data_IF_077482116551
#
_entry.id   IF_077482116551
#
_cell.length_a   1.000
_cell.length_b   1.000
_cell.length_c   1.000
_cell.angle_alpha   90.00
_cell.angle_beta   90.00
_cell.angle_gamma   90.00
#
_symmetry.space_group_name_H-M   'P 1'
#
loop_
_entity.id
_entity.type
_entity.pdbx_description
1 polymer ?
#
# COMPACT_ATOMS: atom_id res chain seq x y z
N UNK A 1 12.53 13.15 7.61
CA UNK A 1 11.71 12.01 8.87
C UNK A 1 10.40 12.26 9.53
N UNK A 2 8.98 11.75 8.99
CA UNK A 2 8.09 11.96 9.44
C UNK A 2 7.72 10.97 10.56
N UNK A 3 7.09 10.90 11.71
CA UNK A 3 6.88 9.55 12.27
C UNK A 3 5.28 9.58 12.49
N UNK A 4 4.56 8.67 11.73
CA UNK A 4 2.92 8.37 11.73
C UNK A 4 2.50 9.58 11.59
N UNK A 5 2.85 10.89 10.51
CA UNK A 5 2.44 12.24 10.18
C UNK A 5 0.71 11.95 10.21
N UNK A 6 -0.03 10.68 9.96
CA UNK A 6 -1.43 10.72 9.90
C UNK A 6 -2.02 9.75 10.97
N UNK A 7 -1.52 10.06 12.08
CA UNK A 7 -2.21 9.08 12.87
C UNK A 7 -3.26 9.59 13.72
N UNK A 8 -4.04 9.63 14.08
CA UNK A 8 -5.20 9.65 14.28
C UNK A 8 -6.49 10.57 13.49
N UNK A 9 -5.61 10.31 12.27
CA UNK A 9 -6.93 11.67 11.51
C UNK A 9 -7.84 11.18 10.83
N UNK A 10 -8.89 11.75 10.12
CA UNK A 10 -10.37 10.90 9.19
C UNK A 10 -9.44 10.48 7.98
N UNK A 11 -9.86 9.77 7.02
CA UNK A 11 -9.63 9.47 5.74
C UNK A 11 -9.42 10.51 5.11
N UNK A 12 -10.49 11.74 5.27
CA UNK A 12 -10.19 13.27 4.34
C UNK A 12 -8.75 13.88 4.45
N UNK A 13 -8.87 14.10 6.00
CA UNK A 13 -7.61 14.68 6.47
C UNK A 13 -6.64 14.19 6.49
N UNK A 14 -6.25 13.09 6.19
CA UNK A 14 -5.19 11.81 5.97
C UNK A 14 -4.66 12.26 4.38
N UNK A 15 -5.96 11.92 3.79
CA UNK A 15 -5.37 12.31 2.12
C UNK A 15 -4.91 13.78 1.81
N UNK A 16 -5.35 14.95 2.78
CA UNK A 16 -4.77 16.18 2.48
C UNK A 16 -3.42 16.13 3.06
N UNK A 17 -2.93 15.68 4.03
CA UNK A 17 -1.98 15.93 4.62
C UNK A 17 -0.60 15.04 3.54
N UNK A 18 -1.01 14.15 3.23
CA UNK A 18 -0.11 12.97 2.21
C UNK A 18 -0.13 13.62 1.10
N UNK A 19 -1.25 14.34 0.40
CA UNK A 19 -1.59 15.28 -0.91
C UNK A 19 -0.53 16.16 -0.64
N UNK A 20 -0.10 16.93 0.71
CA UNK A 20 0.53 17.97 1.00
C UNK A 20 2.15 17.83 1.01
N UNK A 21 2.40 16.43 1.74
CA UNK A 21 4.05 16.09 1.62
C UNK A 21 4.53 15.60 0.14
N UNK A 22 3.56 14.66 -0.16
CA UNK A 22 3.87 14.45 -1.91
C UNK A 22 4.27 15.77 -2.70
N UNK A 23 3.32 17.00 -2.41
CA UNK A 23 3.57 17.84 -3.63
C UNK A 23 4.97 18.51 -2.88
N UNK A 24 5.62 18.57 -1.43
CA UNK A 24 6.67 19.16 -1.45
C UNK A 24 8.07 18.34 -1.71
N UNK A 25 8.15 17.04 -1.67
CA UNK A 25 8.61 15.71 -2.08
C UNK A 25 8.55 16.36 -3.90
N UNK A 26 8.08 16.87 -4.37
CA UNK A 26 8.27 17.01 -5.82
C UNK A 26 8.62 18.30 -6.23
N UNK A 27 8.03 19.21 -5.58
CA UNK A 27 8.31 20.97 -6.20
C UNK A 27 9.73 20.78 -5.36
N UNK A 28 10.79 20.27 -4.75
CA UNK A 28 11.68 20.65 -3.78
C UNK A 28 12.43 19.43 -3.99
N UNK A 29 12.30 18.62 -4.75
CA UNK A 29 13.01 17.22 -4.96
C UNK A 29 13.82 16.54 -3.77
N UNK A 30 12.81 16.67 -2.70
CA UNK A 30 13.34 16.35 -1.34
C UNK A 30 13.18 14.76 -1.43
N UNK A 31 13.64 13.71 -0.68
CA UNK A 31 13.57 12.24 -0.03
C UNK A 31 13.10 12.79 1.41
N UNK A 32 11.59 12.02 1.05
CA UNK A 32 11.03 12.07 2.67
C UNK A 32 11.07 10.16 3.01
N UNK A 33 11.20 10.58 4.17
CA UNK A 33 10.80 8.94 4.89
C UNK A 33 10.08 8.81 6.34
N UNK A 34 8.67 8.09 5.88
CA UNK A 34 7.63 8.08 6.50
C UNK A 34 7.65 6.72 7.57
N UNK A 35 7.48 6.77 8.41
CA UNK A 35 7.27 5.97 9.63
C UNK A 35 6.15 5.43 9.51
N UNK A 36 5.45 4.51 9.61
CA UNK A 36 4.19 4.19 9.25
C UNK A 36 3.58 2.82 9.58
N UNK A 37 2.64 2.61 10.94
CA UNK A 37 2.04 0.99 11.07
C UNK A 37 0.75 0.51 10.03
N UNK A 38 0.33 2.11 9.25
CA UNK A 38 -0.84 1.79 8.54
C UNK A 38 -0.82 1.26 6.98
N UNK A 39 -0.85 0.45 6.82
CA UNK A 39 -1.08 -0.81 5.50
C UNK A 39 -1.28 -0.01 4.26
N UNK A 40 -2.50 0.58 4.57
CA UNK A 40 -3.15 1.11 2.78
C UNK A 40 -2.34 2.13 3.09
N UNK A 41 -1.70 3.02 3.97
CA UNK A 41 -0.94 4.48 3.24
C UNK A 41 0.26 4.10 2.76
N UNK A 42 1.08 3.16 3.40
CA UNK A 42 2.05 2.37 2.90
C UNK A 42 2.24 2.40 1.48
N UNK A 43 0.56 1.44 0.88
CA UNK A 43 0.72 0.87 -0.22
C UNK A 43 0.15 1.88 -1.08
N UNK A 44 -1.04 3.21 -0.60
CA UNK A 44 -1.38 4.23 -1.70
C UNK A 44 -0.11 5.22 -1.95
N UNK A 45 0.69 5.43 -0.62
CA UNK A 45 1.75 6.65 -1.01
C UNK A 45 2.90 6.34 -0.91
N UNK A 46 4.00 5.34 -0.95
CA UNK A 46 5.37 4.89 -0.95
C UNK A 46 5.54 4.50 -1.74
N UNK A 47 6.68 5.29 -2.30
CA UNK A 47 7.38 4.50 -3.93
C UNK A 47 7.79 3.63 -3.46
N UNK A 48 8.96 3.15 -2.53
CA UNK A 48 9.83 2.09 -1.48
C UNK A 48 9.51 1.95 -0.49
N UNK A 49 9.51 0.59 -0.02
CA UNK A 49 9.30 0.57 1.35
C UNK A 49 10.51 -0.48 1.73
N UNK A 50 10.81 -0.15 3.43
CA UNK A 50 11.50 -0.75 4.08
C UNK A 50 11.10 -1.47 5.07
N UNK A 51 11.07 -2.46 4.93
CA UNK A 51 10.63 -3.78 6.38
C UNK A 51 11.59 -3.72 7.78
N UNK A 52 11.46 -3.32 8.70
CA UNK A 52 12.37 -3.84 9.68
C UNK A 52 11.81 -4.44 10.47
N UNK A 53 12.55 -5.35 10.92
CA UNK A 53 12.09 -6.87 12.05
C UNK A 53 13.40 -6.38 12.93
N UNK A 54 13.04 -6.55 14.27
CA UNK A 54 13.79 -7.00 15.38
C UNK A 54 15.20 -5.67 15.12
N UNK A 55 14.92 -4.25 14.52
CA UNK A 55 16.35 -3.92 14.60
C UNK A 55 16.77 -4.09 13.37
N UNK A 56 16.44 -5.15 12.42
CA UNK A 56 17.19 -5.32 10.97
C UNK A 56 16.47 -4.69 9.69
N UNK A 57 16.51 -4.16 8.85
CA UNK A 57 15.95 -4.69 7.66
C UNK A 57 15.77 -5.66 6.97
N UNK A 58 14.96 -6.14 6.60
CA UNK A 58 14.74 -7.60 5.96
C UNK A 58 14.23 -7.49 4.77
N UNK A 59 13.87 -6.47 4.34
CA UNK A 59 13.20 -6.40 3.10
C UNK A 59 12.89 -4.90 2.64
N UNK A 60 13.56 -4.38 1.08
CA UNK A 60 13.93 -3.39 0.76
C UNK A 60 12.65 -3.87 -0.76
N UNK A 61 11.38 -3.36 -0.93
CA UNK A 61 10.80 -3.42 -1.95
C UNK A 61 10.10 -2.03 -2.53
N UNK A 62 9.11 -2.37 -3.58
CA UNK A 62 8.27 -1.34 -3.51
C UNK A 62 6.80 -2.30 -2.70
N UNK A 63 5.76 -1.13 -3.14
CA UNK A 63 4.26 -1.60 -2.40
C UNK A 63 3.77 -3.38 -2.96
N UNK A 64 3.48 -3.09 -4.25
CA UNK A 64 3.00 -3.97 -5.05
C UNK A 64 3.62 -5.25 -4.85
N UNK A 65 5.72 -5.22 -4.87
CA UNK A 65 6.14 -6.32 -4.62
C UNK A 65 6.21 -7.02 -3.30
N UNK A 66 5.83 -6.02 -2.72
CA UNK A 66 5.97 -6.41 -1.07
C UNK A 66 4.37 -6.94 -0.41
N UNK A 67 3.68 -6.47 -1.05
CA UNK A 67 1.97 -7.02 -0.70
C UNK A 67 1.24 -8.55 -1.22
N UNK A 68 2.42 -8.61 -2.35
CA UNK A 68 2.81 -10.19 -3.15
C UNK A 68 3.27 -11.31 -2.69
N UNK A 69 3.84 -10.53 -1.27
CA UNK A 69 4.86 -12.05 -0.42
C UNK A 69 4.09 -12.42 0.45
N UNK A 70 2.72 -13.26 0.83
CA UNK A 70 2.13 -13.64 1.56
C UNK A 70 2.56 -14.45 2.92
N UNK A 71 3.12 -15.04 2.46
CA UNK A 71 4.25 -15.88 3.49
C UNK A 71 5.15 -15.08 4.36
N UNK A 72 6.19 -14.18 3.56
CA UNK A 72 6.72 -13.06 3.86
C UNK A 72 6.14 -12.02 5.57
N UNK A 73 4.98 -11.50 4.91
CA UNK A 73 4.20 -10.68 5.53
C UNK A 73 3.97 -11.48 6.72
N UNK A 74 3.34 -13.15 6.71
CA UNK A 74 3.11 -13.53 7.95
C UNK A 74 3.93 -13.57 8.83
N UNK A 75 5.07 -14.01 8.21
CA UNK A 75 6.56 -14.40 9.37
C UNK A 75 6.96 -12.84 10.10
N UNK A 76 6.55 -11.64 9.10
CA UNK A 76 6.63 -10.13 9.83
C UNK A 76 5.77 -9.65 10.98
N UNK A 77 4.95 -10.16 10.56
CA UNK A 77 3.78 -9.48 11.25
C UNK A 77 3.15 -8.21 10.93
N UNK A 78 3.19 -8.26 9.27
CA UNK A 78 2.37 -7.33 8.70
C UNK A 78 0.94 -7.81 8.24
N UNK A 79 0.26 -6.80 8.46
CA UNK A 79 -1.02 -6.65 7.70
C UNK A 79 -0.74 -6.68 6.20
N UNK A 80 -1.76 -7.24 5.17
CA UNK A 80 -2.24 -6.71 4.55
C UNK A 80 -3.08 -5.15 4.58
N UNK A 81 -2.90 -4.19 3.28
CA UNK A 81 -4.07 -3.33 3.11
C UNK A 81 -5.71 -3.97 2.50
N UNK A 82 -6.68 -3.12 2.78
CA UNK A 82 -8.00 -3.56 2.88
C UNK A 82 -8.05 -3.94 1.37
N UNK A 83 -7.40 -3.26 0.48
CA UNK A 83 -7.56 -3.52 -1.14
C UNK A 83 -7.07 -4.77 -1.30
N UNK A 84 -6.13 -4.63 -1.26
CA UNK A 84 -5.31 -6.20 -0.83
C UNK A 84 -6.11 -7.29 -0.56
N UNK A 85 -6.45 -7.52 0.48
CA UNK A 85 -7.23 -8.22 1.64
C UNK A 85 -9.03 -8.41 0.34
N UNK A 86 -9.16 -7.35 0.40
CA UNK A 86 -10.49 -7.76 -1.00
C UNK A 86 -10.10 -7.87 -2.45
N UNK A 87 -9.07 -7.86 -2.84
CA UNK A 87 -8.41 -8.42 -4.11
C UNK A 87 -8.02 -9.85 -4.04
N UNK A 88 -7.44 -10.38 -3.16
CA UNK A 88 -7.61 -12.05 -2.95
C UNK A 88 -8.29 -12.58 -2.55
N UNK A 89 -9.11 -12.11 -1.89
CA UNK A 89 -11.07 -12.43 -1.38
C UNK A 89 -11.90 -12.84 -2.79
N UNK A 90 -11.90 -12.29 -3.98
CA UNK A 90 -12.18 -12.50 -4.94
C UNK A 90 -11.50 -13.33 -5.61
N UNK A 91 -10.47 -13.28 -5.88
CA UNK A 91 -9.41 -14.40 -6.58
C UNK A 91 -9.94 -15.71 -6.13
N UNK A 92 -10.05 -15.70 -4.72
CA UNK A 92 -10.23 -17.02 -4.14
C UNK A 92 -11.41 -17.28 -4.29
N UNK A 93 -12.63 -16.49 -4.17
CA UNK A 93 -14.26 -16.99 -4.72
C UNK A 93 -14.26 -17.19 -5.80
N UNK A 94 -13.93 -16.44 -6.89
CA UNK A 94 -14.58 -16.52 -8.33
C UNK A 94 -13.20 -17.36 -8.93
N UNK A 95 -12.12 -18.26 -8.41
CA UNK A 95 -11.18 -18.86 -9.34
C UNK A 95 -10.30 -18.14 -9.97
N UNK A 96 -10.24 -16.81 -10.04
CA UNK A 96 -9.19 -16.03 -10.60
C UNK A 96 -8.30 -15.29 -10.63
N UNK A 97 -7.88 -14.81 -11.38
CA UNK A 97 -6.42 -13.93 -10.93
C UNK A 97 -6.41 -12.46 -11.72
N UNK A 98 -5.84 -11.23 -10.99
CA UNK A 98 -6.51 -9.62 -11.60
C UNK A 98 -5.01 -9.66 -12.18
N UNK A 99 -4.54 -9.00 -13.21
CA UNK A 99 -3.59 -8.60 -13.92
C UNK A 99 -2.22 -8.76 -12.73
N UNK A 100 -2.47 -7.47 -12.12
CA UNK A 100 -1.70 -7.17 -11.23
C UNK A 100 -2.40 -6.84 -9.99
N UNK A 101 -1.31 -6.72 -8.96
CA UNK A 101 -2.30 -6.42 -7.59
C UNK A 101 -2.30 -4.73 -7.64
N UNK A 102 -3.49 -4.50 -7.21
CA UNK A 102 -3.83 -3.14 -6.31
C UNK A 102 -3.22 -2.38 -5.12
N UNK A 103 -3.00 -1.37 -5.45
CA UNK A 103 -2.22 -0.80 -4.20
C UNK A 103 -3.13 0.63 -3.51
N UNK A 104 -4.62 0.67 -4.16
CA UNK A 104 -4.89 1.37 -3.90
C UNK A 104 -6.36 1.55 -4.20
N UNK A 105 -7.72 1.80 -3.93
CA UNK A 105 -9.14 1.78 -4.33
C UNK A 105 -9.10 2.35 -5.86
N UNK A 106 -8.76 3.01 -6.29
CA UNK A 106 -9.08 3.47 -7.48
C UNK A 106 -8.45 2.83 -8.45
N UNK A 107 -7.09 1.97 -8.37
CA UNK A 107 -6.51 0.81 -9.05
C UNK A 107 -7.21 -0.35 -8.94
N UNK A 108 -8.07 -1.11 -7.97
CA UNK A 108 -8.96 -1.68 -7.70
C UNK A 108 -10.51 -1.85 -8.41
N UNK A 109 -10.80 -0.94 -8.60
CA UNK A 109 -12.06 -0.28 -9.21
C UNK A 109 -11.77 -0.66 -10.57
N UNK A 110 -10.73 0.26 -11.06
CA UNK A 110 -10.65 -0.24 -12.84
C UNK A 110 -10.29 -1.26 -12.97
N UNK A 111 -9.35 -2.03 -11.99
CA UNK A 111 -8.99 -3.51 -12.26
C UNK A 111 -10.93 -4.70 -12.28
N UNK A 112 -11.16 -4.23 -11.73
CA UNK A 112 -12.53 -4.73 -11.28
C UNK A 112 -13.27 -4.53 -12.42
N UNK A 113 -13.66 -3.14 -12.96
CA UNK A 113 -14.20 -3.10 -14.64
C UNK A 113 -13.90 -3.88 -15.00
N UNK A 114 -12.90 -3.92 -15.56
CA UNK A 114 -11.93 -4.42 -17.01
C UNK A 114 -12.49 -5.56 -17.00
N UNK A 115 -12.09 -6.72 -15.80
CA UNK A 115 -12.94 -8.28 -15.17
C UNK A 115 -14.27 -8.09 -15.58
N UNK A 116 -15.05 -7.45 -14.75
CA UNK A 116 -16.61 -7.66 -15.09
C UNK A 116 -17.07 -7.48 -16.32
N UNK A 117 -16.38 -6.15 -17.18
CA UNK A 117 -16.77 -5.84 -18.28
C UNK A 117 -16.46 -7.29 -20.03
N UNK A 118 -15.40 -8.36 -19.37
CA UNK A 118 -14.90 -9.27 -20.15
C UNK A 118 -15.64 -10.93 -20.01
N UNK A 119 -16.07 -9.93 -19.03
CA UNK A 119 -17.39 -11.38 -18.61
C UNK A 119 -18.69 -11.24 -19.10
#
# INVERSE_FOLDING_TARGET
ILDEPTAGLDPNSKHQVMSLIKKIQIEENKTIILVSHDMDDVARYSDEVVVMNKGTIVEKSNPRNLFNQKTQLLKWHIELPKVVKLQKDIEKKYNMLFPKLATNEEEFVKLYKEWHHEK
#
